data_IF_104249559830
#
_entry.id   IF_104249559830
#
_cell.length_a   1.000
_cell.length_b   1.000
_cell.length_c   1.000
_cell.angle_alpha   90.00
_cell.angle_beta   90.00
_cell.angle_gamma   90.00
#
_symmetry.space_group_name_H-M   'P 1'
#
loop_
_entity.id
_entity.type
_entity.pdbx_description
1 polymer ?
#
# COMPACT_ATOMS: atom_id res chain seq x y z
N UNK A 1 -12.01 3.30 -3.53
CA UNK A 1 -10.73 2.76 -2.21
C UNK A 1 -10.94 1.49 -1.93
N UNK A 2 -9.96 0.66 -2.65
CA UNK A 2 -9.49 -0.52 -2.34
C UNK A 2 -9.01 -1.22 -0.62
N UNK A 3 -9.20 -1.99 -0.06
CA UNK A 3 -8.86 -1.80 1.69
C UNK A 3 -8.86 -3.49 1.84
N UNK A 4 -8.08 -3.93 3.35
CA UNK A 4 -7.86 -4.87 3.60
C UNK A 4 -8.93 -4.67 4.82
N UNK A 5 -9.11 -6.01 5.94
CA UNK A 5 -9.68 -6.03 6.50
C UNK A 5 -9.42 -5.76 7.99
N UNK A 6 -8.12 -4.81 7.99
CA UNK A 6 -7.48 -4.44 9.28
C UNK A 6 -8.55 -3.45 9.70
N UNK A 7 -8.60 -3.84 11.71
CA UNK A 7 -9.81 -3.30 12.11
C UNK A 7 -10.16 -1.81 12.27
N UNK A 8 -8.95 -1.13 12.24
CA UNK A 8 -9.21 0.31 11.94
C UNK A 8 -9.85 0.73 10.59
N UNK A 9 -9.46 0.07 9.55
CA UNK A 9 -10.71 0.13 8.52
C UNK A 9 -11.94 0.15 8.98
N UNK A 10 -12.63 -0.53 9.64
CA UNK A 10 -13.86 -0.56 10.31
C UNK A 10 -14.12 0.12 11.64
N UNK A 11 -13.37 1.64 11.88
CA UNK A 11 -13.70 2.17 12.95
C UNK A 11 -14.98 3.01 12.94
N UNK A 12 -15.19 2.61 13.72
CA UNK A 12 -16.93 3.70 13.60
C UNK A 12 -16.67 5.29 13.63
N UNK A 13 -15.77 5.50 13.66
CA UNK A 13 -15.10 7.27 14.16
C UNK A 13 -14.73 7.58 12.58
N UNK A 14 -14.98 7.11 11.07
CA UNK A 14 -14.64 7.01 10.23
C UNK A 14 -15.74 7.03 9.40
N UNK A 15 -17.17 6.55 9.97
CA UNK A 15 -18.44 6.77 9.30
C UNK A 15 -18.71 8.02 9.05
N UNK A 16 -18.97 9.38 10.07
CA UNK A 16 -18.84 10.93 9.47
C UNK A 16 -18.30 11.31 8.45
N UNK A 17 -17.14 10.60 8.33
CA UNK A 17 -16.42 11.24 6.83
C UNK A 17 -16.92 10.44 5.90
N UNK A 18 -16.70 9.44 6.01
CA UNK A 18 -17.44 8.40 4.69
C UNK A 18 -18.45 8.94 4.40
N UNK A 19 -19.19 9.06 5.13
CA UNK A 19 -20.81 9.47 4.80
C UNK A 19 -20.64 10.90 4.01
N UNK A 20 -20.25 11.61 4.70
CA UNK A 20 -19.80 13.00 4.07
C UNK A 20 -18.94 13.01 2.35
N UNK A 21 -18.28 12.08 2.34
CA UNK A 21 -17.97 12.07 1.24
C UNK A 21 -18.38 10.75 -0.23
N UNK A 22 -19.41 9.99 0.67
CA UNK A 22 -19.77 8.99 -0.36
C UNK A 22 -20.35 8.93 -1.91
N UNK A 23 -20.75 10.37 -1.91
CA UNK A 23 -20.79 10.59 -3.45
C UNK A 23 -19.33 10.98 -4.40
N UNK A 24 -18.28 10.64 -3.54
CA UNK A 24 -16.57 11.20 -4.36
C UNK A 24 -15.87 9.50 -4.43
N UNK A 25 -16.25 8.65 -3.16
CA UNK A 25 -15.62 7.33 -2.88
C UNK A 25 -16.41 6.36 -2.25
N UNK A 26 -16.25 5.16 -3.14
CA UNK A 26 -16.66 4.22 -2.09
C UNK A 26 -15.75 3.18 -1.58
N UNK A 27 -15.77 2.11 -0.45
CA UNK A 27 -15.01 1.60 -0.13
C UNK A 27 -15.15 0.27 -0.79
N UNK A 28 -13.95 -0.69 -0.97
CA UNK A 28 -14.25 -2.16 -1.25
C UNK A 28 -13.30 -2.77 -0.40
N UNK A 29 -13.47 -3.74 0.21
CA UNK A 29 -13.20 -4.70 1.45
C UNK A 29 -12.91 -6.00 0.74
N UNK A 30 -11.46 -6.23 0.58
CA UNK A 30 -10.94 -7.33 -0.11
C UNK A 30 -11.45 -8.90 0.47
N UNK A 31 -11.49 -10.01 0.23
CA UNK A 31 -11.64 -11.17 1.32
C UNK A 31 -10.78 -11.01 1.81
N UNK A 32 -11.35 -11.67 3.29
CA UNK A 32 -10.19 -12.16 4.51
C UNK A 32 -9.11 -13.26 4.18
N UNK A 33 -7.72 -12.24 4.26
CA UNK A 33 -6.38 -13.04 3.89
C UNK A 33 -5.87 -13.20 2.47
N UNK A 34 -6.72 -11.94 1.62
CA UNK A 34 -6.24 -12.26 0.38
C UNK A 34 -5.03 -11.16 -0.27
N UNK A 35 -3.76 -10.90 0.60
CA UNK A 35 -3.19 -9.91 -0.05
C UNK A 35 -2.55 -9.82 -1.53
N UNK A 36 -2.95 -10.78 -2.47
CA UNK A 36 -2.34 -11.08 -3.61
C UNK A 36 -3.51 -10.26 -4.13
N UNK A 37 -4.47 -10.03 -3.51
CA UNK A 37 -5.66 -9.21 -4.50
C UNK A 37 -5.58 -7.58 -4.19
N UNK A 38 -4.51 -7.51 -2.85
CA UNK A 38 -3.86 -5.94 -2.49
C UNK A 38 -2.97 -5.15 -3.14
N UNK A 39 -3.02 -4.96 -4.13
CA UNK A 39 -1.99 -4.00 -5.15
C UNK A 39 -0.72 -3.32 -4.08
N UNK A 40 -1.23 -2.76 -2.94
CA UNK A 40 -0.55 -2.11 -2.34
C UNK A 40 0.90 -3.00 -1.88
N UNK A 41 0.38 -4.42 -1.34
CA UNK A 41 1.61 -5.48 -1.24
C UNK A 41 2.59 -6.08 -2.12
N UNK A 42 2.17 -5.68 -3.52
CA UNK A 42 3.24 -5.50 -4.27
C UNK A 42 4.10 -4.38 -4.40
N UNK A 43 3.40 -3.19 -3.99
CA UNK A 43 4.47 -1.93 -3.96
C UNK A 43 5.40 -1.97 -2.81
N UNK A 44 5.04 -2.42 -1.55
CA UNK A 44 5.89 -2.89 -0.75
C UNK A 44 6.91 -3.91 -0.84
N UNK A 45 6.32 -4.61 -0.99
CA UNK A 45 7.58 -6.01 -1.73
C UNK A 45 8.85 -5.28 -2.54
N UNK A 46 8.17 -3.95 -3.72
CA UNK A 46 8.99 -3.55 -4.94
C UNK A 46 9.87 -2.79 -3.73
N UNK A 47 9.21 -2.00 -2.96
CA UNK A 47 9.99 -1.23 -1.43
C UNK A 47 10.77 -1.99 -0.88
N UNK A 48 10.85 -2.60 -0.34
CA UNK A 48 11.81 -4.00 0.37
C UNK A 48 12.85 -4.56 -0.01
N UNK A 49 12.89 -4.56 -1.40
CA UNK A 49 13.61 -5.13 -2.40
C UNK A 49 14.59 -3.62 -2.87
N UNK A 50 13.91 -2.32 -2.55
CA UNK A 50 14.91 -1.49 -3.23
C UNK A 50 15.80 -0.72 -2.00
N UNK A 51 14.95 -0.62 -0.73
CA UNK A 51 15.08 0.54 0.47
C UNK A 51 15.49 -0.34 1.59
N UNK A 52 14.52 -1.68 2.41
CA UNK A 52 15.06 -2.12 3.43
C UNK A 52 16.02 -3.75 2.91
N UNK A 53 16.19 -4.05 2.32
CA UNK A 53 16.43 -5.41 2.26
C UNK A 53 17.98 -5.39 1.85
N UNK A 54 18.70 -5.75 2.87
CA UNK A 54 20.12 -6.52 3.24
C UNK A 54 20.72 -4.67 3.04
N UNK A 55 19.99 -3.70 3.57
CA UNK A 55 20.60 -2.25 3.91
C UNK A 55 20.60 -2.19 5.38
N UNK A 56 21.76 -1.34 6.11
CA UNK A 56 21.36 -1.27 7.28
C UNK A 56 21.90 0.70 7.54
N UNK A 57 20.49 1.04 8.34
CA UNK A 57 20.74 2.21 8.78
C UNK A 57 20.82 2.68 9.77
N UNK A 58 21.24 3.91 10.45
CA UNK A 58 21.58 4.14 11.77
C UNK A 58 20.45 4.32 12.77
N UNK A 59 19.52 4.64 11.80
CA UNK A 59 18.14 5.42 12.53
C UNK A 59 16.84 5.40 11.94
N UNK A 60 15.51 5.59 12.38
CA UNK A 60 14.32 5.15 12.13
C UNK A 60 14.31 6.38 10.72
N UNK A 61 14.97 7.74 11.46
CA UNK A 61 15.13 8.87 10.37
C UNK A 61 15.43 8.70 8.98
N UNK A 62 16.76 8.25 9.31
CA UNK A 62 17.68 7.75 7.91
C UNK A 62 16.85 6.98 7.05
N UNK A 63 15.85 5.68 7.84
CA UNK A 63 15.15 5.33 6.52
C UNK A 63 14.32 5.73 6.02
N UNK A 64 13.41 6.65 6.73
CA UNK A 64 12.47 7.16 6.01
C UNK A 64 13.08 8.19 5.09
N UNK A 65 14.22 8.86 5.24
CA UNK A 65 14.87 9.68 4.24
C UNK A 65 14.96 8.76 3.23
N UNK A 66 15.13 7.71 3.10
CA UNK A 66 15.68 6.45 2.12
C UNK A 66 14.37 6.32 1.54
N UNK A 67 13.26 6.12 2.10
CA UNK A 67 12.18 5.56 1.31
C UNK A 67 11.28 7.11 0.71
N UNK A 68 11.78 8.60 1.56
CA UNK A 68 11.08 9.44 0.63
C UNK A 68 12.42 9.54 -0.70
N UNK A 69 13.70 9.43 -0.92
CA UNK A 69 13.94 9.34 -1.84
C UNK A 69 13.42 8.39 -2.87
N UNK A 70 13.28 6.82 -2.36
CA UNK A 70 12.89 6.38 -3.38
C UNK A 70 11.28 6.55 -4.07
N UNK A 71 10.26 7.25 -3.38
CA UNK A 71 9.51 7.83 -3.77
C UNK A 71 9.57 8.84 -4.90
N UNK A 72 10.61 9.55 -5.00
CA UNK A 72 11.24 10.57 -5.96
C UNK A 72 11.57 9.85 -7.01
N UNK A 73 12.00 8.70 -7.16
CA UNK A 73 12.65 7.99 -8.24
C UNK A 73 11.56 7.15 -8.61
N UNK A 74 10.44 6.38 -8.26
CA UNK A 74 10.00 5.24 -8.43
C UNK A 74 8.74 6.29 -9.77
N UNK A 75 8.70 5.81 -10.91
CA UNK A 75 7.99 6.15 -11.92
C UNK A 75 6.02 5.70 -11.79
N UNK A 76 5.42 6.61 -12.19
CA UNK A 76 3.88 5.77 -12.71
C UNK A 76 3.69 4.94 -12.77
N UNK A 77 4.31 4.93 -14.30
CA UNK A 77 4.75 3.37 -14.92
C UNK A 77 4.86 2.10 -14.44
N UNK A 78 6.24 2.46 -13.29
CA UNK A 78 6.76 0.93 -12.48
C UNK A 78 5.71 0.76 -11.43
N UNK A 79 5.13 1.98 -10.81
CA UNK A 79 4.16 1.37 -9.59
C UNK A 79 2.70 1.18 -10.44
N UNK A 80 2.14 1.31 -11.43
CA UNK A 80 1.65 0.61 -12.44
C UNK A 80 1.18 -0.66 -12.58
N UNK A 81 3.01 -0.76 -13.37
CA UNK A 81 3.27 -2.43 -13.98
C UNK A 81 2.98 -3.29 -12.70
N UNK A 82 3.76 -3.11 -11.39
CA UNK A 82 3.62 -4.02 -10.36
C UNK A 82 2.13 -3.64 -9.81
N UNK A 83 1.77 -3.04 -9.60
CA UNK A 83 0.23 -3.42 -9.59
C UNK A 83 -1.01 -4.24 -10.06
N UNK A 84 -0.38 -4.11 -11.41
CA UNK A 84 -1.31 -5.27 -12.66
C UNK A 84 -0.82 -6.71 -12.68
N UNK A 85 0.44 -6.43 -11.75
CA UNK A 85 1.35 -8.00 -12.57
C UNK A 85 -0.16 -8.94 -11.40
N UNK A 86 -0.96 -9.63 -12.00
CA UNK A 86 -1.73 -11.06 -11.55
C UNK A 86 -0.54 -11.86 -11.54
N UNK A 87 -0.05 -12.47 -10.03
CA UNK A 87 0.82 -13.16 -10.06
C UNK A 87 -0.08 -14.47 -10.35
N UNK A 88 0.06 -15.59 -10.86
CA UNK A 88 -0.77 -17.25 -10.67
C UNK A 88 0.36 -17.33 -9.54
N UNK A 89 -0.08 -17.04 -8.06
CA UNK A 89 0.83 -17.86 -6.97
C UNK A 89 -0.26 -19.09 -7.26
N UNK A 90 -0.14 -19.73 -8.00
CA UNK A 90 0.09 -21.44 -7.65
C UNK A 90 0.44 -22.21 -8.61
#
# INVERSE_FOLDING_TARGET
MVLDNVRFHHAKRLKPVLERYRHRMELVFLPPCSPDLNPIERVWWLMRKRVTHNRWVKTMGERVDEFERWCETISPLQIKTVCNLIENIY
#
